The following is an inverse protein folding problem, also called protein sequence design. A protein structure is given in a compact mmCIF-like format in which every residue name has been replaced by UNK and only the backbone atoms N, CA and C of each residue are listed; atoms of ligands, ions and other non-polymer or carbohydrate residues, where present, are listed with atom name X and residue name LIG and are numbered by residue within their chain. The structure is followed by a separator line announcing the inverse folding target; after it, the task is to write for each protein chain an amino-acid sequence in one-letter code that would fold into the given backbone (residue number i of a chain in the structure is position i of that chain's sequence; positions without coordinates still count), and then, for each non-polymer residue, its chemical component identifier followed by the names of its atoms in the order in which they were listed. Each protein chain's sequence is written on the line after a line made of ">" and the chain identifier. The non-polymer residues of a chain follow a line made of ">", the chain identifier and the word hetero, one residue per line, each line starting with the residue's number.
data_IF_167998901790
#
_entry.id   IF_167998901790
#
_cell.length_a   1.000
_cell.length_b   1.000
_cell.length_c   1.000
_cell.angle_alpha   90.00
_cell.angle_beta   90.00
_cell.angle_gamma   90.00
#
_symmetry.space_group_name_H-M   'P 1'
#
loop_
_entity.id
_entity.type
_entity.pdbx_description
1 polymer ?
#
# COMPACT_ATOMS: atom_id res chain seq x y z
N UNK A 1 -6.57 -16.27 -3.71
CA UNK A 1 -7.66 -16.69 -3.39
C UNK A 1 -7.53 -17.86 -2.68
N UNK A 2 -7.09 -19.33 -2.97
CA UNK A 2 -7.05 -20.35 -2.01
C UNK A 2 -6.35 -20.30 -0.50
N UNK A 3 -5.57 -19.38 -0.81
CA UNK A 3 -4.74 -18.99 0.78
C UNK A 3 -6.00 -18.20 1.68
N UNK A 4 -7.00 -17.17 1.33
CA UNK A 4 -7.76 -16.44 1.66
C UNK A 4 -8.92 -17.14 1.78
N UNK A 5 -9.46 -18.21 1.21
CA UNK A 5 -10.76 -19.61 1.70
C UNK A 5 -9.98 -20.14 2.61
N UNK A 6 -8.57 -20.56 2.87
CA UNK A 6 -8.69 -21.25 4.09
C UNK A 6 -8.44 -20.44 5.36
N UNK A 7 -7.91 -19.41 5.26
CA UNK A 7 -8.27 -18.49 6.44
C UNK A 7 -10.04 -18.30 6.69
N UNK A 8 -10.48 -17.94 5.89
CA UNK A 8 -12.06 -18.24 5.66
C UNK A 8 -12.50 -19.18 6.76
N UNK A 9 -12.27 -20.46 5.95
CA UNK A 9 -12.85 -21.91 6.77
C UNK A 9 -12.22 -21.86 8.14
N UNK A 10 -10.76 -21.22 8.55
CA UNK A 10 -10.50 -21.26 9.85
C UNK A 10 -10.94 -20.54 10.88
N UNK A 11 -12.01 -19.34 10.36
CA UNK A 11 -12.69 -18.67 10.91
C UNK A 11 -11.98 -17.08 11.08
N UNK A 12 -11.14 -17.03 10.58
CA UNK A 12 -9.73 -15.98 9.89
C UNK A 12 -10.03 -15.05 9.45
N UNK A 13 -10.25 -13.77 9.85
CA UNK A 13 -10.39 -12.10 8.76
C UNK A 13 -9.64 -12.89 7.88
N UNK A 14 -9.89 -13.24 6.11
CA UNK A 14 -8.63 -13.41 5.11
C UNK A 14 -8.24 -12.34 4.75
N UNK A 15 -8.72 -11.19 4.54
CA UNK A 15 -8.42 -9.82 3.85
C UNK A 15 -8.53 -8.19 4.83
N UNK A 16 -7.49 -7.86 6.13
CA UNK A 16 -7.92 -6.81 6.19
C UNK A 16 -8.22 -5.71 5.87
N UNK A 17 -9.12 -4.89 5.65
CA UNK A 17 -9.34 -3.28 4.64
C UNK A 17 -10.33 -2.21 5.33
N UNK A 18 -9.80 -1.66 4.83
CA UNK A 18 -10.65 -0.38 5.93
C UNK A 18 -11.65 0.50 5.34
N UNK A 19 -11.92 0.15 4.00
CA UNK A 19 -12.84 0.68 2.79
C UNK A 19 -13.02 2.41 3.01
N UNK A 20 -11.70 2.57 2.89
CA UNK A 20 -11.14 4.31 2.22
C UNK A 20 -11.46 4.01 0.77
N UNK A 21 -12.12 5.09 0.25
CA UNK A 21 -11.46 4.98 -1.33
C UNK A 21 -9.82 4.67 -1.81
N UNK A 22 -9.18 5.81 -1.03
CA UNK A 22 -7.55 5.42 -1.38
C UNK A 22 -7.16 3.69 -1.17
N UNK A 23 -7.55 3.61 0.10
CA UNK A 23 -7.01 1.73 0.74
C UNK A 23 -7.70 0.72 -0.71
N UNK A 24 -8.74 1.17 -1.03
CA UNK A 24 -9.56 0.66 -2.41
C UNK A 24 -8.20 0.81 -3.67
N UNK A 25 -8.21 2.06 -3.68
CA UNK A 25 -7.51 2.04 -5.03
C UNK A 25 -6.14 1.71 -4.62
N UNK A 26 -5.45 1.73 -3.53
CA UNK A 26 -4.17 0.68 -3.44
C UNK A 26 -4.04 0.08 -3.68
N UNK A 27 -5.48 -1.29 -3.57
CA UNK A 27 -5.29 -2.38 -3.96
C UNK A 27 -5.07 -2.61 -5.04
N UNK A 28 -6.28 -2.01 -5.82
CA UNK A 28 -6.50 -1.95 -6.94
C UNK A 28 -5.36 -1.68 -8.24
N UNK A 29 -4.37 -0.68 -7.76
CA UNK A 29 -3.48 -0.62 -8.55
C UNK A 29 -2.41 -2.03 -8.54
N UNK A 30 -2.30 -2.57 -7.19
CA UNK A 30 -1.83 -4.18 -7.33
C UNK A 30 -2.86 -4.96 -8.14
N UNK A 31 -3.93 -5.06 -8.14
CA UNK A 31 -4.73 -5.68 -9.01
C UNK A 31 -4.96 -5.84 -10.30
N UNK A 32 -4.81 -4.22 -11.04
CA UNK A 32 -4.13 -3.92 -12.10
C UNK A 32 -2.92 -4.47 -12.98
N UNK A 33 -1.99 -4.01 -12.18
CA UNK A 33 -0.67 -4.58 -12.13
C UNK A 33 -0.69 -6.04 -12.11
N UNK A 34 -0.87 -6.72 -11.67
CA UNK A 34 -0.90 -8.27 -11.60
C UNK A 34 -1.50 -8.99 -12.54
N UNK A 35 -2.91 -7.60 -12.55
CA UNK A 35 -3.57 -8.90 -14.10
C UNK A 35 -3.29 -8.41 -15.71
N UNK A 36 -2.76 -7.30 -15.88
CA UNK A 36 -2.56 -7.15 -17.10
C UNK A 36 -0.81 -6.62 -17.05
N UNK A 37 0.11 -6.89 -16.22
CA UNK A 37 1.50 -6.17 -16.17
C UNK A 37 1.99 -4.74 -16.62
N UNK A 38 3.35 -4.30 -16.50
CA UNK A 38 3.82 -3.25 -15.84
C UNK A 38 3.60 -2.55 -17.00
N UNK A 39 3.37 -2.97 -17.98
CA UNK A 39 3.16 -2.26 -19.34
C UNK A 39 2.01 -1.87 -20.12
N UNK A 40 0.82 -3.00 -19.70
CA UNK A 40 -0.94 -2.51 -19.28
C UNK A 40 -0.94 -1.51 -18.31
N UNK A 41 -0.14 -1.42 -17.33
CA UNK A 41 -0.41 -0.77 -15.84
C UNK A 41 0.02 0.45 -16.83
N UNK A 42 1.28 0.78 -16.95
CA UNK A 42 1.80 2.20 -17.57
C UNK A 42 0.20 2.84 -18.58
N UNK A 43 0.53 2.35 -19.33
CA UNK A 43 -1.19 3.17 -20.12
C UNK A 43 -2.37 3.24 -19.84
N UNK A 44 -2.86 2.60 -18.72
CA UNK A 44 -4.00 2.93 -18.56
C UNK A 44 -4.25 3.52 -17.40
N UNK A 45 -3.23 3.60 -16.24
CA UNK A 45 -3.14 4.41 -14.85
C UNK A 45 -2.30 5.32 -15.24
N UNK A 46 -1.31 5.59 -15.70
CA UNK A 46 0.12 7.10 -16.12
C UNK A 46 -0.35 7.67 -17.43
N UNK A 47 -0.73 6.58 -18.66
CA UNK A 47 -0.88 7.61 -19.88
C UNK A 47 -2.21 7.95 -20.14
N UNK A 48 -3.23 7.04 -19.12
CA UNK A 48 -4.58 7.65 -19.32
C UNK A 48 -5.54 6.67 -20.92
N UNK A 49 -5.06 5.62 -21.34
CA UNK A 49 -4.91 5.23 -22.59
C UNK A 49 -6.34 4.50 -22.50
N UNK A 50 -7.26 5.38 -23.12
CA UNK A 50 -8.97 5.12 -23.08
C UNK A 50 -8.99 3.57 -23.65
N UNK A 51 -8.58 3.05 -25.16
CA UNK A 51 -8.58 1.66 -25.14
C UNK A 51 -7.95 0.83 -23.81
N UNK A 52 -7.01 0.49 -23.63
CA UNK A 52 -6.77 0.22 -21.94
C UNK A 52 -7.39 0.57 -21.05
N UNK A 53 -8.03 1.54 -20.43
CA UNK A 53 -9.57 1.53 -19.53
C UNK A 53 -10.52 0.75 -20.10
N UNK A 54 -11.18 0.46 -21.22
CA UNK A 54 -12.05 0.71 -21.48
C UNK A 54 -12.09 -1.34 -22.14
N UNK A 55 -10.83 -1.92 -21.98
CA UNK A 55 -10.72 -3.14 -22.82
C UNK A 55 -10.97 -4.74 -21.34
N UNK A 56 -10.86 -5.44 -22.17
CA UNK A 56 -11.03 -6.79 -21.32
C UNK A 56 -10.24 -6.89 -20.29
N UNK A 57 -8.85 -6.64 -20.53
CA UNK A 57 -8.02 -6.74 -19.16
C UNK A 57 -8.46 -5.63 -18.22
N UNK A 58 -8.99 -4.37 -18.23
CA UNK A 58 -9.48 -3.85 -16.88
C UNK A 58 -10.48 -4.11 -16.82
N UNK A 59 -11.58 -5.12 -17.43
CA UNK A 59 -13.13 -5.26 -17.05
C UNK A 59 -12.49 -6.39 -16.01
N UNK A 60 -11.56 -7.07 -16.25
CA UNK A 60 -11.09 -8.52 -15.39
C UNK A 60 -10.42 -7.81 -14.21
N UNK A 61 -9.39 -6.64 -14.63
CA UNK A 61 -8.75 -6.20 -13.28
C UNK A 61 -10.20 -5.85 -12.35
N UNK A 62 -11.13 -5.45 -12.64
CA UNK A 62 -12.40 -4.99 -11.71
C UNK A 62 -13.21 -6.69 -11.01
N UNK A 63 -13.00 -7.25 -12.00
CA UNK A 63 -13.83 -8.68 -11.68
C UNK A 63 -12.74 -9.07 -10.19
N UNK A 64 -12.03 -9.33 -10.92
CA UNK A 64 -10.49 -9.38 -9.71
C UNK A 64 -10.80 -8.86 -8.02
N UNK A 65 -10.80 -7.54 -8.18
CA UNK A 65 -11.28 -6.80 -7.00
C UNK A 65 -12.63 -6.99 -6.47
N UNK A 66 -13.61 -7.07 -7.45
CA UNK A 66 -15.34 -7.58 -7.04
C UNK A 66 -14.68 -9.17 -5.92
N UNK A 67 -13.71 -9.85 -6.46
CA UNK A 67 -13.90 -11.36 -5.89
C UNK A 67 -13.21 -11.15 -4.71
N UNK A 68 -11.91 -10.29 -4.29
CA UNK A 68 -11.08 -9.91 -3.36
C UNK A 68 -12.22 -9.27 -2.34
N UNK A 69 -12.58 -8.39 -2.44
CA UNK A 69 -13.24 -7.64 -1.69
C UNK A 69 -14.58 -8.22 -0.71
N UNK A 70 -14.73 -9.57 -1.49
CA UNK A 70 -15.84 -10.92 -0.79
C UNK A 70 -15.01 -11.68 0.56
N UNK A 71 -13.41 -11.34 0.57
CA UNK A 71 -12.75 -11.58 1.87
C UNK A 71 -12.70 -10.75 2.86
N UNK A 72 -13.24 -9.07 3.19
CA UNK A 72 -12.96 -8.40 4.37
C UNK A 72 -14.11 -8.83 4.57
N UNK A 73 -14.34 -8.14 6.07
CA UNK A 73 -15.47 -8.23 7.32
C UNK A 73 -16.15 -7.48 6.95
N UNK A 74 -17.54 -7.30 7.79
CA UNK A 74 -18.48 -7.00 7.36
C UNK A 74 -17.98 -4.91 7.71
N UNK A 75 -17.65 -5.12 8.50
CA UNK A 75 -17.23 -3.79 9.45
C UNK A 75 -15.92 -2.93 8.94
N UNK A 76 -15.78 -3.57 8.00
CA UNK A 76 -14.65 -2.96 7.06
C UNK A 76 -14.36 -1.35 6.71
N UNK A 77 -15.43 -0.77 6.20
CA UNK A 77 -16.38 0.10 6.34
C UNK A 77 -15.86 2.05 6.81
N UNK A 78 -15.30 2.73 6.57
CA UNK A 78 -14.66 3.41 7.28
C UNK A 78 -13.28 3.61 8.34
N UNK A 79 -12.77 2.18 8.51
CA UNK A 79 -12.12 2.05 9.32
C UNK A 79 -10.58 2.46 8.41
N UNK A 80 -10.09 3.15 9.77
CA UNK A 80 -8.17 3.54 9.34
C UNK A 80 -7.13 2.41 9.10
N UNK A 81 -6.29 2.27 7.88
CA UNK A 81 -5.90 1.50 7.62
C UNK A 81 -4.41 1.33 8.47
N UNK A 82 -4.35 1.47 9.49
CA UNK A 82 -3.57 1.61 10.82
C UNK A 82 -4.31 0.49 11.55
N UNK A 83 -5.42 0.51 11.73
CA UNK A 83 -6.80 -0.49 12.21
C UNK A 83 -6.73 -1.82 11.60
N UNK A 84 -6.63 -1.69 10.27
CA UNK A 84 -6.51 -3.29 9.79
C UNK A 84 -5.07 -3.70 9.71
N UNK A 85 -4.39 -2.88 9.84
CA UNK A 85 -2.75 -3.11 10.21
C UNK A 85 -2.81 -3.80 11.60
N UNK A 86 -3.67 -3.53 12.49
CA UNK A 86 -3.34 -3.86 13.91
C UNK A 86 -4.05 -5.39 14.11
N UNK A 87 -5.33 -5.34 12.76
CA UNK A 87 -5.91 -6.73 13.08
C UNK A 87 -4.98 -8.11 12.21
N UNK A 88 -3.67 -7.79 11.76
CA UNK A 88 -3.09 -8.76 11.59
C UNK A 88 -1.89 -8.84 12.10
N UNK A 89 -1.33 -7.75 12.74
CA UNK A 89 -0.34 -7.98 14.05
C UNK A 89 -1.18 -8.33 14.93
N UNK A 90 -2.40 -8.58 15.26
CA UNK A 90 -2.72 -9.22 16.54
C UNK A 90 -3.74 -10.61 16.24
N UNK A 91 -3.51 -11.37 14.76
CA UNK A 91 -4.11 -12.40 14.51
C UNK A 91 -5.40 -12.68 14.27
N UNK A 92 -5.82 -11.54 14.05
CA UNK A 92 -7.58 -11.08 13.91
C UNK A 92 -7.95 -11.64 12.40
N UNK A 93 -7.00 -11.03 11.77
CA UNK A 93 -6.79 -11.42 10.02
C UNK A 93 -5.68 -11.47 9.61
N UNK A 94 -5.43 -12.41 8.63
CA UNK A 94 -4.39 -13.33 7.94
C UNK A 94 -3.35 -12.03 6.96
N UNK A 95 -4.22 -11.32 6.04
CA UNK A 95 -3.03 -10.40 5.15
C UNK A 95 -3.57 -9.25 4.82
N UNK A 96 -2.69 -8.45 4.52
CA UNK A 96 -3.43 -6.73 4.07
C UNK A 96 -2.78 -6.59 2.77
N UNK A 97 -3.31 -5.63 1.77
CA UNK A 97 -3.13 -4.94 1.02
C UNK A 97 -2.71 -3.97 0.73
N UNK A 98 -1.76 -3.71 1.76
CA UNK A 98 -1.39 -1.96 1.53
C UNK A 98 0.67 -1.14 1.52
N UNK A 99 0.91 -0.07 0.92
CA UNK A 99 1.81 0.40 1.02
C UNK A 99 3.09 -0.35 2.25
N UNK A 100 3.91 -0.19 2.26
CA UNK A 100 5.11 -0.56 3.25
C UNK A 100 5.19 0.37 4.66
N UNK A 101 4.67 1.73 4.55
CA UNK A 101 4.46 2.37 5.70
C UNK A 101 3.51 1.35 6.76
N UNK A 102 2.99 0.22 6.56
CA UNK A 102 2.30 -0.98 7.40
C UNK A 102 3.93 -1.08 7.94
N UNK A 103 4.57 -1.49 7.69
CA UNK A 103 5.62 -2.18 8.17
C UNK A 103 5.96 -1.40 9.57
N UNK A 104 5.69 0.48 9.58
CA UNK A 104 5.80 1.13 10.53
C UNK A 104 5.20 0.96 11.90
N UNK A 105 3.76 0.28 11.73
CA UNK A 105 2.78 -0.16 12.77
C UNK A 105 3.49 -1.72 13.21
N UNK A 106 3.81 -2.49 12.58
CA UNK A 106 4.64 -3.39 12.73
C UNK A 106 6.19 -3.41 13.62
N UNK A 107 7.04 -2.40 13.22
CA UNK A 107 7.86 -1.95 13.84
C UNK A 107 7.43 -1.74 15.24
N UNK A 108 6.72 -0.54 15.22
CA UNK A 108 6.24 -0.03 16.80
C UNK A 108 5.09 -0.84 17.70
N UNK A 109 4.66 -1.97 17.38
CA UNK A 109 4.87 -3.40 18.07
C UNK A 109 5.60 -4.26 18.12
N UNK A 110 6.59 -4.07 18.39
CA UNK A 110 7.85 -4.80 18.02
C UNK A 110 7.66 -6.01 17.84
N UNK A 111 7.28 -6.65 16.17
CA UNK A 111 7.14 -7.06 15.01
C UNK A 111 8.70 -8.00 14.42
N UNK A 112 9.03 -8.83 14.04
CA UNK A 112 10.19 -8.77 13.35
C UNK A 112 9.73 -9.77 12.31
N UNK A 113 10.30 -8.76 11.22
CA UNK A 113 10.02 -9.55 9.66
C UNK A 113 10.62 -11.03 9.61
N UNK A 114 10.22 -11.59 8.96
CA UNK A 114 10.70 -13.24 8.46
C UNK A 114 10.45 -13.94 9.94
N UNK A 115 9.97 -13.72 10.67
CA UNK A 115 9.46 -13.89 11.83
C UNK A 115 7.87 -13.91 12.49
N UNK A 116 7.65 -12.64 12.83
CA UNK A 116 6.40 -12.50 13.45
C UNK A 116 5.24 -12.15 12.11
N UNK A 117 6.13 -11.46 10.93
CA UNK A 117 5.50 -11.33 9.77
C UNK A 117 5.95 -11.60 8.54
N UNK A 118 5.43 -11.90 7.15
CA UNK A 118 6.02 -11.86 6.04
C UNK A 118 5.48 -10.64 4.88
N UNK A 119 6.32 -10.14 4.10
CA UNK A 119 5.76 -9.02 3.18
C UNK A 119 6.33 -10.01 1.92
N UNK A 120 5.41 -9.85 0.98
CA UNK A 120 5.75 -10.37 -0.57
C UNK A 120 5.00 -9.33 -1.08
N UNK A 121 5.30 -9.02 -2.80
CA UNK A 121 4.80 -8.62 -3.85
C UNK A 121 3.52 -9.34 -3.73
N UNK A 122 2.39 -8.21 -4.58
CA UNK A 122 1.56 -8.81 -4.73
C UNK A 122 1.10 -9.59 -6.05
N UNK A 123 0.77 -11.09 -5.16
CA UNK A 123 0.60 -11.90 -6.71
C UNK A 123 0.72 -11.60 -8.08
N UNK A 124 1.94 -12.12 -8.82
CA UNK A 124 1.53 -11.69 -9.99
C UNK A 124 3.15 -10.09 -10.28
N UNK A 125 3.35 -9.72 -9.56
CA UNK A 125 3.94 -8.39 -9.75
C UNK A 125 5.70 -8.31 -9.19
N UNK A 126 6.10 -9.48 -9.17
CA UNK A 126 6.97 -10.03 -8.71
C UNK A 126 7.98 -9.42 -9.84
N UNK A 127 8.85 -8.37 -9.57
CA UNK A 127 9.66 -7.41 -10.24
C UNK A 127 9.68 -5.88 -10.61
N UNK A 128 7.99 -5.63 -10.38
CA UNK A 128 7.82 -4.29 -10.58
C UNK A 128 7.23 -4.08 -9.06
N UNK A 129 7.70 -2.38 -9.23
CA UNK A 129 6.94 -1.72 -7.90
C UNK A 129 6.43 -0.55 -8.74
N UNK A 130 5.49 -0.29 -7.63
CA UNK A 130 4.13 1.05 -7.43
C UNK A 130 4.86 1.37 -6.66
N UNK A 131 5.46 3.06 -6.53
CA UNK A 131 6.63 3.92 -5.96
C UNK A 131 5.38 4.91 -5.52
N UNK A 132 5.22 5.36 -4.06
CA UNK A 132 5.09 7.04 -4.23
C UNK A 132 6.51 7.34 -2.63
N UNK A 133 6.47 9.21 -3.60
CA UNK A 133 7.74 9.30 -2.92
C UNK A 133 7.10 10.99 -1.89
N UNK A 134 7.38 10.74 -0.92
CA UNK A 134 6.73 11.47 0.38
C UNK A 134 7.81 12.98 0.17
N UNK A 135 7.33 14.25 -0.47
CA UNK A 135 8.25 15.08 -0.65
C UNK A 135 7.88 16.10 0.60
N UNK A 136 8.24 17.14 0.72
CA UNK A 136 8.05 18.57 1.49
C UNK A 136 8.66 19.29 0.54
N UNK A 137 7.26 20.47 0.27
CA UNK A 137 7.33 21.33 -0.78
C UNK A 137 7.04 22.62 -0.03
N UNK A 138 8.16 23.28 -0.16
CA UNK A 138 8.43 24.37 0.41
C UNK A 138 8.04 25.53 -0.44
N UNK A 139 6.43 26.43 0.30
CA UNK A 139 6.00 27.34 -0.28
C UNK A 139 6.56 28.77 -0.28
N UNK A 140 6.10 29.35 -1.01
CA UNK A 140 7.06 31.04 -1.37
C UNK A 140 6.31 31.91 0.47
N UNK A 141 7.34 31.96 0.80
CA UNK A 141 7.44 32.77 1.83
C UNK A 141 8.31 34.28 2.10
N UNK A 142 8.09 35.24 2.95
CA UNK A 142 9.02 36.51 3.31
C UNK A 142 10.38 35.74 3.47
N UNK A 143 11.20 36.70 3.18
CA UNK A 143 12.73 36.21 3.01
C UNK A 143 13.00 35.51 5.01
N UNK A 144 12.40 36.38 5.74
CA UNK A 144 12.78 35.77 7.56
C UNK A 144 12.48 34.52 7.28
N UNK A 145 11.73 33.61 6.78
CA UNK A 145 11.29 32.06 6.98
C UNK A 145 12.25 31.32 5.45
N UNK A 146 12.84 32.09 5.16
CA UNK A 146 13.65 31.14 3.71
C UNK A 146 14.60 29.94 4.24
N UNK A 147 15.29 31.23 5.23
CA UNK A 147 16.73 30.40 6.13
C UNK A 147 15.96 28.88 6.18
N UNK A 148 14.83 29.11 7.13
CA UNK A 148 14.40 28.02 8.06
C UNK A 148 13.80 26.57 7.03
N UNK A 149 13.42 27.05 5.73
CA UNK A 149 12.77 26.30 4.78
C UNK A 149 14.34 25.63 4.08
N UNK A 150 15.49 26.11 3.52
CA UNK A 150 16.49 25.93 3.76
C UNK A 150 17.31 24.91 4.57
N UNK A 151 17.31 25.34 5.53
CA UNK A 151 17.17 23.79 6.64
C UNK A 151 16.82 22.56 6.96
N UNK A 152 15.43 22.97 6.53
CA UNK A 152 14.48 21.94 6.74
C UNK A 152 14.48 20.63 5.33
N UNK A 153 14.84 21.41 4.07
CA UNK A 153 15.29 20.80 2.88
C UNK A 153 16.79 20.31 2.84
N UNK A 154 17.51 21.37 3.40
CA UNK A 154 18.97 20.15 3.51
C UNK A 154 19.15 19.08 5.11
N UNK A 155 18.32 19.17 5.61
CA UNK A 155 17.66 18.21 6.52
C UNK A 155 17.49 16.93 5.93
N UNK A 156 16.36 16.89 5.32
CA UNK A 156 15.53 15.96 4.73
C UNK A 156 16.11 14.90 4.01
N UNK A 157 17.55 16.00 2.92
CA UNK A 157 17.81 15.46 1.80
C UNK A 157 19.27 14.95 2.74
N UNK A 158 19.49 15.02 3.84
CA UNK A 158 20.71 14.59 4.45
C UNK A 158 20.96 12.99 3.97
N UNK A 159 21.80 11.93 4.11
CA UNK A 159 22.67 10.69 4.31
C UNK A 159 22.06 10.29 5.54
N UNK A 160 22.38 10.71 6.65
CA UNK A 160 21.83 10.05 8.12
C UNK A 160 20.56 10.37 8.18
N UNK A 161 19.88 11.75 7.84
CA UNK A 161 18.39 11.77 8.52
C UNK A 161 17.43 10.99 7.77
N UNK A 162 17.89 10.61 6.24
CA UNK A 162 17.13 9.40 5.31
C UNK A 162 17.29 8.11 5.64
N UNK A 163 18.74 7.56 5.97
CA UNK A 163 18.43 6.39 6.36
C UNK A 163 17.66 6.37 7.85
N UNK A 164 18.10 6.86 8.88
CA UNK A 164 17.27 6.99 10.43
C UNK A 164 15.80 6.93 10.31
N UNK A 165 15.38 7.86 9.89
CA UNK A 165 14.11 8.02 9.01
C UNK A 165 13.03 7.17 8.57
N UNK A 166 13.98 6.26 7.09
CA UNK A 166 13.14 5.26 7.20
C UNK A 166 12.97 4.26 7.03
N UNK A 167 14.33 3.61 7.84
CA UNK A 167 14.36 2.56 8.83
C UNK A 167 12.91 2.80 9.98
N UNK A 168 12.52 3.91 10.75
CA UNK A 168 11.47 3.82 11.48
C UNK A 168 10.20 3.64 10.56
N UNK A 169 10.22 4.73 9.85
CA UNK A 169 8.80 5.09 8.46
C UNK A 169 8.40 3.41 8.25
N UNK A 170 9.29 2.46 7.63
CA UNK A 170 9.08 1.12 7.01
C UNK A 170 9.09 1.24 5.21
N UNK A 171 9.31 2.58 4.78
CA UNK A 171 10.13 3.03 3.22
C UNK A 171 11.34 3.08 2.92
N UNK A 172 11.86 2.69 1.87
CA UNK A 172 13.16 2.07 1.13
C UNK A 172 13.85 3.20 0.75
#
# INVERSE_FOLDING_TARGET
>A
IALLDKAKAAGVIPLALGGQNWQEATMFDSVVLSTGGPEFYKKAMNDLDEESLKSDTMKKSFDNLAKLVTYVDPNFSGRDWNLATAMVIKGDALVQVMGDWAKGEFHAANKTPGTDFLCYRFPGTDGSVIYNSDMFGMFNVPDDRKAAQVALATATLSKSFQSAFNVVKGSV
#
